data_IF_879607835280
#
_entry.id   IF_879607835280
#
_cell.length_a   1.000
_cell.length_b   1.000
_cell.length_c   1.000
_cell.angle_alpha   90.00
_cell.angle_beta   90.00
_cell.angle_gamma   90.00
#
_symmetry.space_group_name_H-M   'P 1'
#
loop_
_entity.id
_entity.type
_entity.pdbx_description
1 polymer ?
#
# COMPACT_ATOMS: atom_id res chain seq x y z
N UNK A 1 -53.23 12.70 50.51
CA UNK A 1 -54.41 12.44 52.13
C UNK A 1 -53.78 10.96 51.82
N UNK A 2 -54.18 11.11 53.52
CA UNK A 2 -53.73 9.95 54.39
C UNK A 2 -52.51 9.33 54.45
N UNK A 3 -51.06 8.74 55.73
CA UNK A 3 -51.59 8.33 56.74
C UNK A 3 -51.01 9.07 57.87
N UNK A 4 -51.80 9.17 58.68
CA UNK A 4 -51.39 9.93 60.13
C UNK A 4 -51.98 8.53 61.02
N UNK A 5 -50.87 8.03 60.69
CA UNK A 5 -50.69 6.89 61.89
C UNK A 5 -48.90 6.47 62.30
N UNK A 6 -48.31 7.18 62.57
CA UNK A 6 -46.89 7.45 63.26
C UNK A 6 -47.21 6.43 64.95
N UNK A 7 -47.33 5.41 65.17
CA UNK A 7 -47.53 4.84 66.23
C UNK A 7 -46.38 5.22 66.15
N UNK A 8 -46.21 6.34 68.19
CA UNK A 8 -45.20 6.49 68.76
C UNK A 8 -44.82 5.30 69.67
N UNK A 9 -43.39 4.85 69.20
CA UNK A 9 -42.53 3.71 69.20
C UNK A 9 -42.18 4.19 70.65
N UNK A 10 -41.99 4.19 71.74
CA UNK A 10 -40.64 5.19 72.42
C UNK A 10 -39.08 4.09 71.97
N UNK A 11 -38.47 5.01 72.06
CA UNK A 11 -37.44 5.26 72.14
C UNK A 11 -36.89 4.40 72.83
N UNK A 12 -36.17 2.81 73.30
CA UNK A 12 -35.53 2.67 74.26
C UNK A 12 -34.34 3.30 74.55
N UNK A 13 -34.31 4.36 75.60
CA UNK A 13 -33.28 5.09 75.92
C UNK A 13 -32.11 4.51 75.92
N UNK A 14 -30.84 4.63 75.96
CA UNK A 14 -29.44 4.37 75.98
C UNK A 14 -28.94 3.57 77.55
N UNK A 15 -29.96 2.88 77.65
CA UNK A 15 -29.82 1.22 78.77
C UNK A 15 -28.66 1.00 78.26
N UNK A 16 -27.61 0.57 79.54
CA UNK A 16 -26.80 -0.29 79.76
C UNK A 16 -26.85 -1.65 79.19
N UNK A 17 -25.94 -1.10 77.72
CA UNK A 17 -26.19 -2.44 76.77
C UNK A 17 -24.92 -3.58 77.49
N UNK A 18 -25.43 -4.72 77.82
CA UNK A 18 -24.68 -5.51 78.90
C UNK A 18 -23.77 -6.27 77.93
N UNK A 19 -23.05 -7.04 78.18
CA UNK A 19 -21.57 -7.63 77.79
C UNK A 19 -21.96 -8.08 76.52
N UNK A 20 -23.25 -8.40 76.30
CA UNK A 20 -23.74 -10.00 74.82
C UNK A 20 -23.90 -8.70 73.73
N UNK A 21 -23.57 -9.59 72.87
CA UNK A 21 -23.78 -9.22 71.61
C UNK A 21 -25.08 -9.33 71.11
N UNK A 22 -25.40 -8.27 70.10
CA UNK A 22 -27.26 -8.50 69.25
C UNK A 22 -27.67 -9.60 68.46
N UNK A 23 -28.49 -10.20 68.26
CA UNK A 23 -28.98 -10.94 67.46
C UNK A 23 -29.74 -10.35 66.06
N UNK A 24 -29.77 -10.89 65.23
CA UNK A 24 -30.07 -10.36 63.97
C UNK A 24 -32.13 -9.67 64.38
N UNK A 25 -32.83 -10.49 64.90
CA UNK A 25 -33.60 -9.32 65.22
C UNK A 25 -33.77 -8.92 66.51
N UNK A 26 -32.43 -8.55 66.53
CA UNK A 26 -32.37 -6.61 67.63
C UNK A 26 -31.76 -6.08 66.97
N UNK A 27 -31.76 -6.27 65.79
CA UNK A 27 -31.23 -4.97 64.64
C UNK A 27 -32.39 -3.93 64.56
N UNK A 28 -31.90 -2.86 63.91
CA UNK A 28 -32.87 -1.80 63.55
C UNK A 28 -33.54 -2.08 62.41
N UNK A 29 -34.65 -2.25 61.57
CA UNK A 29 -34.98 -2.34 60.48
C UNK A 29 -34.33 -1.84 59.31
N UNK A 30 -33.60 -1.07 59.54
CA UNK A 30 -32.92 -0.22 58.60
C UNK A 30 -31.49 -1.07 58.33
N UNK A 31 -31.61 -1.91 58.92
CA UNK A 31 -29.84 -2.77 58.79
C UNK A 31 -30.20 -3.85 58.17
N UNK A 32 -31.18 -4.60 58.28
CA UNK A 32 -32.16 -5.38 57.43
C UNK A 32 -31.77 -6.15 55.99
N UNK A 33 -32.17 -5.32 55.31
CA UNK A 33 -31.70 -4.81 53.95
C UNK A 33 -30.46 -5.35 53.97
N UNK A 34 -29.74 -3.74 53.90
CA UNK A 34 -27.83 -3.67 53.96
C UNK A 34 -27.25 -4.91 54.15
N UNK A 35 -27.75 -5.91 55.43
CA UNK A 35 -27.35 -6.92 56.37
C UNK A 35 -27.18 -8.43 55.33
N UNK A 36 -28.54 -8.56 54.59
CA UNK A 36 -28.60 -9.57 54.15
C UNK A 36 -28.21 -9.56 52.76
N UNK A 37 -28.24 -8.15 52.09
CA UNK A 37 -27.76 -7.86 51.18
C UNK A 37 -26.06 -7.95 50.56
N UNK A 38 -25.21 -7.62 51.41
CA UNK A 38 -23.84 -7.21 51.34
C UNK A 38 -23.67 -9.05 52.16
N UNK A 39 -24.07 -9.90 53.45
CA UNK A 39 -24.00 -10.13 54.11
C UNK A 39 -23.89 -11.72 53.61
N UNK A 40 -25.20 -12.27 52.61
CA UNK A 40 -25.26 -13.06 51.95
C UNK A 40 -25.62 -13.37 50.57
N UNK A 41 -24.54 -13.77 49.95
CA UNK A 41 -24.51 -14.50 48.30
C UNK A 41 -26.01 -14.69 48.10
N UNK A 42 -26.32 -14.48 47.17
CA UNK A 42 -27.97 -14.85 46.65
C UNK A 42 -28.15 -16.14 46.68
N UNK A 43 -27.15 -16.78 45.60
CA UNK A 43 -27.36 -18.49 45.99
C UNK A 43 -27.08 -19.30 47.36
N UNK A 44 -26.60 -18.47 48.19
CA UNK A 44 -26.45 -19.07 49.04
C UNK A 44 -27.69 -18.54 50.25
N UNK A 45 -28.10 -17.69 50.09
CA UNK A 45 -29.58 -16.77 50.53
C UNK A 45 -30.56 -18.08 50.08
N UNK A 46 -30.94 -18.17 48.51
CA UNK A 46 -31.57 -19.08 48.53
C UNK A 46 -31.94 -20.55 48.67
N UNK A 47 -30.66 -21.31 49.06
CA UNK A 47 -30.23 -22.28 49.70
C UNK A 47 -30.29 -22.66 51.39
N UNK A 48 -30.66 -21.42 51.94
CA UNK A 48 -30.54 -21.08 53.28
C UNK A 48 -32.22 -21.55 53.40
N UNK A 49 -33.16 -20.28 52.81
CA UNK A 49 -34.44 -19.98 52.87
C UNK A 49 -35.06 -21.56 52.41
N UNK A 50 -34.69 -22.43 51.60
CA UNK A 50 -35.54 -23.45 50.84
C UNK A 50 -34.88 -24.81 51.91
N UNK A 51 -33.90 -24.65 52.40
CA UNK A 51 -32.98 -25.22 53.75
C UNK A 51 -34.33 -25.77 54.76
N UNK A 52 -34.89 -23.85 55.30
CA UNK A 52 -35.81 -23.98 56.29
C UNK A 52 -37.16 -24.10 56.55
N UNK A 53 -37.57 -23.93 54.92
CA UNK A 53 -38.93 -23.83 54.53
C UNK A 53 -39.53 -25.17 54.05
N UNK A 54 -38.39 -26.02 53.75
CA UNK A 54 -38.50 -27.53 53.19
C UNK A 54 -38.55 -28.09 52.11
N UNK A 55 -38.45 -27.00 51.17
CA UNK A 55 -39.00 -27.08 49.81
C UNK A 55 -37.93 -26.07 48.97
N UNK A 56 -38.59 -26.59 47.74
CA UNK A 56 -37.84 -25.66 46.49
C UNK A 56 -38.57 -24.20 46.41
N UNK A 57 -37.92 -23.20 46.59
CA UNK A 57 -38.42 -22.06 46.37
C UNK A 57 -38.54 -22.12 44.94
N UNK A 58 -39.85 -21.27 44.05
CA UNK A 58 -39.98 -21.08 43.20
C UNK A 58 -40.26 -19.28 43.17
N UNK A 59 -39.88 -18.99 44.32
CA UNK A 59 -39.48 -17.21 44.17
C UNK A 59 -38.07 -16.79 43.25
N UNK A 60 -38.61 -15.78 43.01
CA UNK A 60 -37.44 -14.95 42.14
C UNK A 60 -36.48 -14.57 43.80
N UNK A 61 -35.41 -13.74 42.56
CA UNK A 61 -34.21 -13.28 43.99
C UNK A 61 -34.56 -12.18 44.83
N UNK A 62 -35.30 -11.63 44.04
CA UNK A 62 -35.78 -9.93 45.08
C UNK A 62 -37.25 -10.73 46.06
N UNK A 63 -37.84 -11.41 45.56
CA UNK A 63 -38.99 -12.14 46.54
C UNK A 63 -38.22 -12.72 47.88
N UNK A 64 -37.29 -13.82 47.75
CA UNK A 64 -37.01 -14.46 48.88
C UNK A 64 -35.59 -13.39 49.68
N UNK A 65 -35.01 -12.10 48.25
CA UNK A 65 -34.43 -11.19 49.89
C UNK A 65 -35.34 -10.51 50.60
N UNK A 66 -36.37 -9.81 50.11
CA UNK A 66 -37.42 -8.94 50.83
C UNK A 66 -37.94 -10.04 51.94
N UNK A 67 -38.05 -11.15 51.52
CA UNK A 67 -38.98 -11.98 52.76
C UNK A 67 -38.07 -12.28 53.73
N UNK A 68 -37.26 -12.71 53.51
CA UNK A 68 -36.38 -12.73 54.50
C UNK A 68 -35.75 -11.45 55.09
N UNK A 69 -35.65 -10.68 54.78
CA UNK A 69 -35.31 -9.28 55.25
C UNK A 69 -36.78 -8.57 56.31
N UNK A 70 -37.87 -9.16 56.03
CA UNK A 70 -39.21 -9.01 56.82
C UNK A 70 -39.22 -10.22 57.64
N UNK A 71 -38.60 -11.64 57.70
CA UNK A 71 -38.27 -12.33 58.71
C UNK A 71 -37.65 -12.15 59.81
N UNK A 72 -36.30 -11.19 59.04
CA UNK A 72 -35.24 -10.82 60.35
C UNK A 72 -35.76 -9.98 61.18
N UNK A 73 -36.65 -8.66 60.86
CA UNK A 73 -37.33 -8.54 62.22
C UNK A 73 -37.86 -8.89 63.20
N UNK A 74 -38.27 -10.26 63.29
CA UNK A 74 -38.76 -11.21 64.05
C UNK A 74 -38.00 -12.29 64.22
N UNK A 75 -38.25 -13.05 65.51
CA UNK A 75 -37.36 -14.29 65.58
C UNK A 75 -37.78 -15.34 65.35
N UNK A 76 -37.84 -15.89 63.62
CA UNK A 76 -38.25 -16.97 63.39
C UNK A 76 -37.38 -17.46 62.61
N UNK A 77 -37.62 -18.94 62.17
CA UNK A 77 -36.50 -19.89 61.75
C UNK A 77 -35.63 -19.39 60.61
N UNK A 78 -36.28 -18.39 60.18
CA UNK A 78 -35.35 -17.93 58.72
C UNK A 78 -34.45 -17.19 59.38
N UNK A 79 -34.99 -16.36 60.15
CA UNK A 79 -34.21 -15.30 61.31
C UNK A 79 -32.43 -16.07 62.04
N UNK A 80 -33.20 -17.14 62.77
CA UNK A 80 -31.95 -17.89 63.30
C UNK A 80 -31.41 -19.02 62.32
N UNK A 81 -31.67 -19.21 60.98
CA UNK A 81 -30.57 -19.75 60.16
C UNK A 81 -29.85 -18.56 59.70
N UNK A 82 -30.43 -17.85 59.29
CA UNK A 82 -29.46 -16.19 58.85
C UNK A 82 -28.23 -16.05 60.27
N UNK A 83 -28.93 -15.72 61.30
CA UNK A 83 -27.85 -15.52 62.43
C UNK A 83 -26.71 -16.28 62.48
N UNK A 84 -27.05 -18.17 62.30
CA UNK A 84 -26.17 -18.66 62.37
C UNK A 84 -25.05 -19.23 60.95
N UNK A 85 -25.81 -18.71 59.68
CA UNK A 85 -24.85 -18.25 58.71
C UNK A 85 -23.96 -17.28 58.66
N UNK A 86 -24.52 -15.99 59.00
CA UNK A 86 -23.53 -14.73 59.29
C UNK A 86 -22.38 -14.68 60.78
N UNK A 87 -22.83 -15.82 61.71
CA UNK A 87 -21.71 -16.17 63.00
C UNK A 87 -20.95 -17.05 62.22
N UNK A 88 -21.13 -18.08 61.39
CA UNK A 88 -20.28 -19.07 60.70
C UNK A 88 -19.55 -18.29 60.18
N UNK A 89 -19.79 -17.60 58.75
CA UNK A 89 -19.49 -17.20 57.66
C UNK A 89 -18.33 -16.16 58.47
N UNK A 90 -18.20 -15.48 59.27
CA UNK A 90 -18.49 -14.27 59.49
C UNK A 90 -16.98 -13.54 61.00
N UNK A 91 -17.13 -15.40 61.52
CA UNK A 91 -16.49 -15.60 62.71
C UNK A 91 -15.37 -15.11 62.81
N UNK A 92 -13.97 -14.68 61.87
CA UNK A 92 -13.14 -14.17 61.81
C UNK A 92 -13.03 -12.89 62.37
N UNK A 93 -14.04 -11.85 61.51
CA UNK A 93 -14.68 -10.62 61.66
C UNK A 93 -15.17 -10.43 63.58
N UNK A 94 -16.00 -11.20 63.57
CA UNK A 94 -16.70 -11.52 65.44
C UNK A 94 -15.38 -11.63 66.44
N UNK A 95 -14.21 -12.18 66.23
CA UNK A 95 -13.27 -12.71 66.83
C UNK A 95 -12.43 -11.41 66.92
N UNK A 96 -12.35 -10.65 65.82
CA UNK A 96 -11.37 -9.66 65.78
C UNK A 96 -11.88 -7.99 66.44
N UNK A 97 -13.29 -7.94 66.14
CA UNK A 97 -14.07 -7.09 66.70
C UNK A 97 -14.53 -7.31 68.31
N UNK A 98 -13.98 -8.23 69.19
CA UNK A 98 -14.31 -8.79 70.07
C UNK A 98 -12.89 -7.94 71.21
N UNK A 99 -11.99 -7.17 70.37
CA UNK A 99 -11.21 -6.71 71.18
C UNK A 99 -11.69 -5.56 71.52
N UNK A 100 -12.48 -4.60 70.87
CA UNK A 100 -12.91 -3.43 70.95
C UNK A 100 -13.77 -3.27 72.31
N UNK A 101 -13.17 -2.90 72.84
CA UNK A 101 -14.32 -2.43 74.73
C UNK A 101 -14.75 -1.32 74.38
N UNK A 102 -14.72 -0.17 73.62
CA UNK A 102 -15.87 0.98 73.33
C UNK A 102 -16.12 1.20 71.99
N UNK A 103 -16.88 2.29 71.92
CA UNK A 103 -17.88 2.48 70.41
C UNK A 103 -16.47 2.92 69.49
N UNK A 104 -15.91 3.86 69.88
CA UNK A 104 -14.73 4.73 68.98
C UNK A 104 -14.04 3.53 68.34
N UNK A 105 -13.49 2.25 69.03
CA UNK A 105 -13.01 1.29 68.71
C UNK A 105 -13.65 0.91 67.80
N UNK A 106 -15.08 0.32 68.05
CA UNK A 106 -15.74 -0.88 66.82
C UNK A 106 -15.39 -0.04 65.81
N UNK A 107 -15.88 1.55 65.57
CA UNK A 107 -15.92 2.32 64.71
C UNK A 107 -14.63 2.93 63.97
N UNK A 108 -13.74 2.91 64.05
CA UNK A 108 -12.02 2.74 63.51
C UNK A 108 -11.91 1.64 63.35
N UNK A 109 -12.57 0.39 63.61
CA UNK A 109 -12.86 -1.39 62.97
C UNK A 109 -13.30 -1.11 61.83
N UNK A 110 -14.66 -0.46 61.70
CA UNK A 110 -15.49 0.03 60.45
C UNK A 110 -14.83 0.41 59.37
N UNK A 111 -14.48 2.11 60.03
CA UNK A 111 -13.62 2.72 58.63
C UNK A 111 -12.72 2.02 58.23
N UNK A 112 -11.69 1.36 58.79
CA UNK A 112 -10.44 0.97 58.08
C UNK A 112 -11.41 -0.64 57.26
N UNK A 113 -12.23 -1.00 57.51
CA UNK A 113 -12.68 -2.13 57.18
C UNK A 113 -13.40 -1.59 55.76
N UNK A 114 -13.89 -0.60 55.89
CA UNK A 114 -14.94 -0.01 54.47
C UNK A 114 -13.90 0.99 54.06
N UNK A 115 -12.45 1.20 54.09
CA UNK A 115 -11.31 1.76 53.37
C UNK A 115 -10.70 0.60 52.76
N UNK A 116 -11.08 -0.81 53.32
CA UNK A 116 -10.38 -2.01 52.98
C UNK A 116 -11.38 -2.62 51.57
N UNK A 117 -12.11 -2.15 51.34
CA UNK A 117 -13.14 -2.97 51.16
C UNK A 117 -13.84 -4.25 51.52
N UNK A 118 -13.44 -4.75 52.40
CA UNK A 118 -13.66 -5.63 53.45
C UNK A 118 -15.16 -5.32 54.43
N UNK A 119 -16.41 -4.87 53.53
CA UNK A 119 -17.40 -4.65 54.75
C UNK A 119 -18.07 -5.24 55.24
N UNK A 120 -18.41 -6.36 54.48
CA UNK A 120 -19.47 -7.32 54.60
C UNK A 120 -19.23 -8.44 56.24
N UNK A 121 -18.19 -8.79 56.59
CA UNK A 121 -18.22 -9.16 57.52
C UNK A 121 -17.78 -7.99 58.85
N UNK A 122 -17.51 -7.08 58.29
CA UNK A 122 -16.98 -5.90 59.36
C UNK A 122 -18.94 -5.51 59.76
N UNK A 123 -19.18 -5.39 58.83
CA UNK A 123 -21.06 -5.17 59.12
C UNK A 123 -21.54 -5.79 60.20
N UNK A 124 -22.12 -7.03 60.35
CA UNK A 124 -22.30 -7.98 60.79
C UNK A 124 -21.56 -8.05 62.58
N UNK A 125 -20.15 -8.04 62.28
CA UNK A 125 -19.38 -8.32 63.51
C UNK A 125 -19.47 -6.64 64.46
N UNK A 126 -19.84 -5.61 63.87
CA UNK A 126 -19.88 -4.01 64.53
C UNK A 126 -21.44 -4.07 64.78
N UNK A 127 -22.14 -4.04 64.10
CA UNK A 127 -23.86 -4.07 63.67
C UNK A 127 -23.89 -5.11 65.54
N UNK A 128 -23.66 -6.07 65.62
CA UNK A 128 -24.12 -7.07 66.79
C UNK A 128 -22.88 -6.82 68.01
N UNK A 129 -22.29 -5.82 67.71
CA UNK A 129 -20.91 -5.36 68.88
C UNK A 129 -21.70 -5.01 70.08
N UNK A 130 -21.59 -5.12 71.76
CA UNK A 130 -22.17 -4.49 72.69
C UNK A 130 -21.91 -3.19 72.58
N UNK A 131 -20.72 -2.77 72.18
CA UNK A 131 -20.47 -1.11 71.96
C UNK A 131 -21.43 -0.50 70.77
N UNK A 132 -21.93 -1.05 70.07
CA UNK A 132 -22.75 -0.48 68.58
C UNK A 132 -24.06 0.42 69.19
N UNK A 133 -24.00 1.46 69.76
CA UNK A 133 -24.54 2.69 69.67
C UNK A 133 -25.53 3.00 68.40
N UNK A 134 -26.94 3.66 68.80
CA UNK A 134 -27.55 3.82 67.96
C UNK A 134 -27.38 4.60 66.58
N UNK A 135 -26.20 5.76 67.34
CA UNK A 135 -25.92 6.31 66.29
C UNK A 135 -24.85 5.25 65.22
N UNK A 136 -23.36 5.20 66.08
CA UNK A 136 -22.70 4.40 65.14
C UNK A 136 -23.56 3.14 64.43
N UNK A 137 -24.98 2.50 64.82
CA UNK A 137 -25.66 1.59 63.99
C UNK A 137 -26.24 2.29 62.32
N UNK A 138 -26.39 3.59 63.05
CA UNK A 138 -27.12 4.31 61.81
C UNK A 138 -25.68 4.90 60.45
N UNK A 139 -24.76 5.32 61.28
CA UNK A 139 -23.26 5.97 60.49
C UNK A 139 -23.57 4.32 59.48
N UNK A 140 -22.81 3.07 60.18
CA UNK A 140 -22.52 2.06 59.59
C UNK A 140 -23.63 1.62 58.06
N UNK A 141 -24.90 1.67 58.48
CA UNK A 141 -25.64 1.85 57.59
C UNK A 141 -25.83 2.98 56.23
N UNK A 142 -25.44 4.18 56.99
CA UNK A 142 -25.07 4.69 56.15
C UNK A 142 -24.05 5.03 54.65
N UNK A 143 -23.05 4.21 55.51
CA UNK A 143 -21.51 3.88 55.08
C UNK A 143 -22.00 2.73 53.89
N UNK A 144 -22.46 1.93 54.31
CA UNK A 144 -22.93 0.51 53.45
C UNK A 144 -23.84 1.11 52.53
N UNK A 145 -24.98 1.76 52.13
CA UNK A 145 -25.62 2.62 51.30
C UNK A 145 -24.69 3.01 50.30
N UNK A 146 -23.94 3.97 50.96
CA UNK A 146 -23.12 4.63 49.53
C UNK A 146 -21.92 3.55 49.14
N UNK A 147 -21.13 2.09 50.32
CA UNK A 147 -20.42 1.13 49.19
C UNK A 147 -21.07 0.44 48.58
N UNK A 148 -22.69 0.03 48.17
CA UNK A 148 -23.29 -0.22 47.18
C UNK A 148 -23.73 0.09 46.11
N UNK A 149 -23.51 1.98 46.38
CA UNK A 149 -24.01 2.41 45.07
C UNK A 149 -22.77 2.97 44.43
N UNK A 150 -22.01 2.71 44.83
CA UNK A 150 -20.23 3.04 43.88
C UNK A 150 -20.03 1.11 43.39
N UNK A 151 -20.45 0.35 44.35
CA UNK A 151 -20.56 -1.19 43.69
C UNK A 151 -20.57 -1.31 42.27
N UNK A 152 -22.36 -0.78 42.53
CA UNK A 152 -23.46 -0.42 41.55
C UNK A 152 -22.96 0.17 40.35
N UNK A 153 -22.38 1.75 40.86
CA UNK A 153 -21.87 2.34 39.25
C UNK A 153 -20.34 1.75 38.90
N UNK A 154 -19.12 1.18 39.80
CA UNK A 154 -17.96 0.56 39.11
C UNK A 154 -18.72 -0.67 38.23
N UNK A 155 -19.74 -1.65 38.73
CA UNK A 155 -20.06 -3.14 37.74
C UNK A 155 -20.43 -2.23 36.70
N UNK A 156 -21.28 -1.45 36.52
CA UNK A 156 -22.08 -0.43 35.55
C UNK A 156 -21.00 -0.32 34.05
N UNK A 157 -19.75 0.38 34.89
CA UNK A 157 -19.01 0.73 33.96
C UNK A 157 -18.36 0.01 33.40
N UNK A 158 -18.12 -0.89 33.90
CA UNK A 158 -17.50 -2.45 33.31
C UNK A 158 -18.17 -3.11 32.60
N UNK A 159 -19.68 -3.52 32.57
CA UNK A 159 -20.12 -4.06 31.72
C UNK A 159 -20.04 -3.33 30.87
N UNK A 160 -20.29 -1.95 30.47
CA UNK A 160 -20.51 -1.03 29.33
C UNK A 160 -18.89 -1.04 28.48
N UNK A 161 -17.55 -1.24 29.50
CA UNK A 161 -16.13 -1.77 29.12
C UNK A 161 -16.21 -2.92 28.29
N UNK A 162 -16.74 -3.95 29.43
CA UNK A 162 -16.97 -5.32 28.43
C UNK A 162 -17.90 -5.40 27.24
N UNK A 163 -18.89 -4.73 27.18
CA UNK A 163 -19.67 -4.84 26.20
C UNK A 163 -19.18 -4.18 24.48
N UNK A 164 -18.11 -3.18 24.79
CA UNK A 164 -17.05 -2.29 24.07
C UNK A 164 -16.28 -2.87 23.70
N UNK A 165 -15.88 -3.92 24.38
CA UNK A 165 -14.48 -5.18 23.69
C UNK A 165 -15.31 -5.97 23.11
N UNK A 166 -16.13 -6.06 23.56
CA UNK A 166 -17.08 -7.31 22.29
C UNK A 166 -17.43 -6.74 21.35
N UNK A 167 -17.86 -5.72 21.02
CA UNK A 167 -18.41 -5.24 20.00
C UNK A 167 -16.82 -4.84 18.85
N UNK A 168 -15.68 -4.57 19.53
CA UNK A 168 -14.82 -4.61 18.75
C UNK A 168 -13.63 -5.97 18.18
N UNK A 169 -14.06 -6.78 19.32
CA UNK A 169 -13.71 -8.13 18.57
C UNK A 169 -14.40 -8.61 17.98
N UNK A 170 -15.90 -8.52 17.80
CA UNK A 170 -16.70 -8.58 16.31
C UNK A 170 -16.04 -7.53 15.48
N UNK A 171 -16.51 -6.99 15.39
CA UNK A 171 -16.10 -6.40 14.04
C UNK A 171 -14.11 -6.39 13.75
N UNK A 172 -13.40 -6.40 14.32
CA UNK A 172 -12.16 -7.16 13.89
C UNK A 172 -12.20 -8.54 13.67
N UNK A 173 -12.78 -9.49 13.69
CA UNK A 173 -12.98 -10.92 13.23
C UNK A 173 -13.85 -10.72 11.75
N UNK A 174 -14.71 -9.46 11.73
CA UNK A 174 -15.24 -9.65 10.04
C UNK A 174 -14.37 -8.56 9.66
N UNK A 175 -13.57 -7.26 10.36
CA UNK A 175 -12.47 -7.28 9.29
C UNK A 175 -11.03 -8.02 8.91
N UNK A 176 -10.68 -9.26 9.16
CA UNK A 176 -10.12 -10.29 9.67
C UNK A 176 -9.76 -11.32 8.12
N UNK A 177 -11.42 -11.46 8.62
CA UNK A 177 -12.43 -12.77 7.27
C UNK A 177 -12.19 -11.98 6.03
N UNK A 178 -12.93 -10.45 5.90
CA UNK A 178 -12.67 -9.79 4.73
C UNK A 178 -10.97 -9.51 3.96
N UNK A 179 -10.25 -9.20 5.21
CA UNK A 179 -8.83 -9.39 3.90
C UNK A 179 -8.41 -10.68 3.97
N UNK A 180 -8.57 -11.62 4.79
CA UNK A 180 -8.14 -12.89 3.86
C UNK A 180 -9.04 -13.79 2.97
N UNK A 181 -10.27 -13.07 2.51
CA UNK A 181 -10.75 -13.81 0.85
C UNK A 181 -10.09 -12.76 0.37
N UNK A 182 -10.09 -11.24 0.52
CA UNK A 182 -9.49 -10.42 -0.63
C UNK A 182 -7.96 -10.95 -0.32
N UNK A 183 -6.96 -11.26 0.09
CA UNK A 183 -5.76 -12.06 -0.15
C UNK A 183 -5.83 -13.68 -0.50
N UNK A 184 -6.57 -14.46 -0.55
CA UNK A 184 -6.76 -15.25 -0.75
C UNK A 184 -7.00 -15.00 -2.53
N UNK A 185 -8.26 -14.58 -2.96
CA UNK A 185 -8.76 -14.23 -3.84
C UNK A 185 -7.85 -13.67 -4.87
N UNK A 186 -6.46 -12.14 -4.32
CA UNK A 186 -5.50 -12.50 -5.21
C UNK A 186 -4.46 -12.99 -5.18
N UNK A 187 -4.26 -14.15 -4.33
CA UNK A 187 -3.24 -15.25 -4.34
C UNK A 187 -4.05 -15.99 -5.58
N UNK A 188 -4.59 -16.07 -5.49
CA UNK A 188 -5.58 -17.31 -6.63
C UNK A 188 -5.13 -16.21 -8.31
N UNK A 189 -5.65 -15.32 -8.06
CA UNK A 189 -5.22 -14.62 -9.70
C UNK A 189 -3.63 -14.62 -10.08
N UNK A 190 -2.56 -14.46 -9.04
CA UNK A 190 -1.25 -14.09 -9.04
C UNK A 190 -1.20 -15.65 -9.64
N UNK A 191 -1.19 -16.55 -9.06
CA UNK A 191 -1.11 -17.86 -9.49
C UNK A 191 -1.45 -18.34 -10.77
N UNK A 192 -2.49 -17.95 -11.55
CA UNK A 192 -2.89 -18.06 -12.45
C UNK A 192 -2.71 -17.34 -13.37
N UNK A 193 -2.12 -16.35 -13.01
CA UNK A 193 -1.75 -15.30 -14.25
C UNK A 193 0.58 -15.91 -13.97
N UNK A 194 0.79 -16.49 -13.44
CA UNK A 194 2.31 -17.34 -13.32
C UNK A 194 2.06 -18.04 -14.30
N UNK A 195 1.11 -19.06 -14.02
CA UNK A 195 0.82 -20.63 -14.92
C UNK A 195 0.80 -19.98 -16.57
N UNK A 196 -0.30 -19.21 -16.74
CA UNK A 196 -0.21 -18.68 -18.16
C UNK A 196 0.94 -18.44 -18.35
N UNK A 197 1.47 -17.54 -18.16
CA UNK A 197 3.13 -16.43 -17.93
C UNK A 197 4.59 -17.46 -18.33
N UNK A 198 4.47 -18.79 -17.12
CA UNK A 198 5.16 -19.86 -17.81
C UNK A 198 4.93 -20.73 -19.01
N UNK A 199 3.31 -20.94 -18.88
CA UNK A 199 2.85 -21.55 -20.22
C UNK A 199 3.77 -21.01 -21.78
N UNK A 200 3.58 -19.74 -21.48
CA UNK A 200 3.94 -18.40 -22.68
C UNK A 200 5.38 -18.75 -22.85
N UNK A 201 5.80 -18.62 -21.91
CA UNK A 201 7.70 -18.95 -21.85
C UNK A 201 7.89 -20.51 -22.14
N UNK A 202 7.15 -21.48 -22.12
CA UNK A 202 7.32 -22.84 -22.44
C UNK A 202 7.09 -23.33 -24.10
N UNK A 203 6.26 -22.34 -24.61
CA UNK A 203 5.27 -22.08 -25.78
C UNK A 203 7.20 -21.40 -26.79
N UNK A 204 7.48 -20.66 -26.19
CA UNK A 204 8.38 -19.52 -26.73
C UNK A 204 9.80 -20.57 -27.05
N UNK A 205 10.04 -20.69 -25.79
CA UNK A 205 11.36 -21.64 -25.76
C UNK A 205 11.39 -23.01 -26.85
N UNK A 206 10.37 -23.58 -26.89
CA UNK A 206 10.02 -24.67 -27.66
C UNK A 206 9.93 -24.01 -29.19
N UNK A 207 9.27 -22.99 -29.48
CA UNK A 207 9.60 -22.29 -30.95
C UNK A 207 10.64 -21.65 -31.16
N UNK A 208 11.53 -21.37 -30.24
CA UNK A 208 13.15 -20.78 -30.76
C UNK A 208 14.04 -22.41 -30.90
N UNK A 209 13.59 -23.24 -30.36
CA UNK A 209 14.24 -24.35 -30.40
C UNK A 209 13.97 -25.51 -32.04
N UNK A 210 12.64 -24.91 -32.27
CA UNK A 210 12.19 -25.76 -33.16
C UNK A 210 12.70 -24.73 -34.25
N UNK A 211 12.97 -23.38 -34.53
CA UNK A 211 13.60 -22.95 -35.68
C UNK A 211 14.75 -22.83 -35.67
N UNK A 212 15.45 -22.84 -34.24
CA UNK A 212 17.10 -23.39 -34.28
C UNK A 212 17.39 -24.85 -34.87
N UNK A 213 16.42 -25.33 -35.28
CA UNK A 213 16.40 -26.80 -35.46
C UNK A 213 16.66 -26.77 -36.77
N UNK A 214 15.24 -26.40 -37.52
CA UNK A 214 15.20 -26.24 -38.95
C UNK A 214 16.14 -25.32 -39.65
N UNK A 215 16.63 -24.06 -39.21
CA UNK A 215 17.91 -23.56 -39.59
C UNK A 215 19.27 -23.80 -39.54
N UNK A 216 19.50 -25.00 -38.78
CA UNK A 216 20.00 -26.13 -38.65
C UNK A 216 20.13 -27.21 -40.38
N UNK A 217 18.94 -27.46 -40.46
CA UNK A 217 18.69 -28.27 -41.11
C UNK A 217 18.70 -27.79 -42.48
N UNK A 218 18.23 -26.65 -42.68
CA UNK A 218 18.55 -25.61 -44.46
C UNK A 218 20.12 -25.42 -44.16
N UNK A 219 21.03 -25.07 -43.44
CA UNK A 219 22.59 -24.43 -43.77
C UNK A 219 23.20 -26.09 -44.03
N UNK A 220 23.01 -27.11 -43.37
CA UNK A 220 23.15 -28.33 -43.54
C UNK A 220 22.82 -28.85 -45.74
N UNK A 221 21.30 -28.62 -45.89
CA UNK A 221 21.04 -28.34 -47.35
C UNK A 221 21.98 -27.76 -48.37
N UNK A 222 21.98 -26.36 -47.81
CA UNK A 222 21.98 -25.56 -48.60
C UNK A 222 24.24 -26.22 -48.86
N UNK A 223 24.51 -26.20 -47.82
CA UNK A 223 25.92 -26.87 -47.69
C UNK A 223 26.42 -28.05 -48.40
N UNK A 224 24.80 -29.02 -48.45
CA UNK A 224 24.83 -30.16 -49.71
C UNK A 224 24.58 -29.87 -51.45
N UNK A 225 24.01 -28.96 -50.81
CA UNK A 225 23.31 -28.20 -52.35
C UNK A 225 24.88 -27.87 -53.74
N UNK A 226 25.90 -27.10 -52.81
CA UNK A 226 27.21 -26.21 -52.67
C UNK A 226 27.94 -27.19 -53.10
N UNK A 227 28.06 -28.43 -52.01
CA UNK A 227 29.26 -29.13 -52.20
C UNK A 227 29.07 -30.15 -53.86
N UNK A 228 27.13 -30.44 -54.17
CA UNK A 228 27.08 -30.95 -55.66
C UNK A 228 27.50 -30.47 -56.45
N UNK A 229 27.30 -29.21 -56.44
CA UNK A 229 27.75 -28.24 -58.11
C UNK A 229 29.38 -27.48 -57.83
N UNK A 230 30.68 -28.32 -57.36
CA UNK A 230 32.02 -27.49 -56.56
C UNK A 230 32.71 -26.52 -57.92
N UNK A 231 31.69 -26.12 -59.02
CA UNK A 231 31.96 -25.48 -59.91
C UNK A 231 31.62 -24.35 -60.76
N UNK A 232 30.39 -24.30 -59.91
CA UNK A 232 29.46 -23.63 -59.80
C UNK A 232 29.69 -21.50 -59.81
N UNK A 233 30.06 -21.36 -59.04
CA UNK A 233 31.25 -20.39 -59.11
C UNK A 233 32.40 -19.99 -60.11
N UNK A 234 33.21 -20.61 -60.15
CA UNK A 234 34.01 -21.05 -62.05
C UNK A 234 32.85 -20.43 -62.77
N UNK A 235 31.76 -21.40 -63.30
CA UNK A 235 30.86 -21.26 -64.34
C UNK A 235 30.35 -19.70 -64.36
N UNK A 236 29.73 -19.16 -63.41
CA UNK A 236 29.19 -17.70 -63.24
C UNK A 236 30.18 -16.66 -63.60
N UNK A 237 31.47 -17.16 -63.19
CA UNK A 237 32.13 -16.15 -63.68
C UNK A 237 32.90 -15.94 -64.61
N UNK A 238 32.43 -17.24 -65.51
CA UNK A 238 33.17 -17.72 -66.76
C UNK A 238 32.14 -16.65 -67.50
N UNK A 239 30.58 -17.31 -67.23
CA UNK A 239 29.45 -16.35 -67.52
C UNK A 239 29.42 -14.86 -67.89
N UNK A 240 29.88 -14.59 -66.85
CA UNK A 240 30.22 -12.84 -66.77
C UNK A 240 31.11 -12.45 -67.22
N UNK A 241 32.34 -13.47 -67.70
CA UNK A 241 33.68 -13.14 -68.69
C UNK A 241 33.16 -13.07 -70.00
N UNK A 242 32.70 -13.64 -70.65
CA UNK A 242 31.97 -14.14 -71.77
C UNK A 242 30.85 -12.82 -71.78
N UNK A 243 29.98 -12.91 -71.01
CA UNK A 243 29.03 -11.43 -71.37
C UNK A 243 29.81 -10.34 -71.90
N UNK A 244 30.77 -9.89 -70.78
CA UNK A 244 31.90 -8.98 -70.99
C UNK A 244 32.16 -8.82 -72.31
N UNK A 245 32.74 -9.90 -72.64
CA UNK A 245 33.76 -10.38 -74.20
C UNK A 245 32.77 -9.89 -74.94
N UNK A 246 31.56 -10.17 -75.20
CA UNK A 246 30.45 -9.96 -76.00
C UNK A 246 29.79 -8.29 -76.29
N UNK A 247 29.79 -7.87 -75.18
CA UNK A 247 29.97 -6.94 -75.11
C UNK A 247 30.74 -5.59 -75.43
N UNK A 248 31.88 -5.91 -75.20
CA UNK A 248 33.16 -5.69 -75.72
C UNK A 248 32.93 -6.15 -77.40
N UNK A 249 33.11 -6.88 -77.90
CA UNK A 249 32.57 -7.09 -79.22
C UNK A 249 32.22 -6.46 -79.87
N UNK A 250 30.65 -5.97 -79.51
CA UNK A 250 29.47 -5.34 -80.09
C UNK A 250 29.85 -3.95 -80.32
N UNK A 251 30.86 -3.45 -78.83
CA UNK A 251 31.13 -1.71 -79.12
C UNK A 251 32.01 -1.91 -80.19
N UNK A 252 33.16 -3.03 -80.32
CA UNK A 252 34.10 -2.52 -81.11
C UNK A 252 33.59 -2.99 -82.42
N UNK A 253 32.77 -3.61 -82.87
CA UNK A 253 31.41 -3.86 -84.04
C UNK A 253 30.81 -2.40 -84.30
N UNK A 254 30.18 -1.28 -83.46
CA UNK A 254 29.98 -0.62 -83.94
C UNK A 254 30.96 0.63 -84.37
N UNK A 255 32.14 0.93 -83.33
CA UNK A 255 33.12 1.59 -83.44
C UNK A 255 33.59 1.53 -85.19
N UNK A 256 33.81 0.09 -85.47
CA UNK A 256 34.03 0.31 -87.00
C UNK A 256 33.28 0.13 -87.63
N UNK A 257 31.93 0.64 -87.67
CA UNK A 257 30.89 0.72 -88.34
C UNK A 257 30.89 2.21 -88.52
N UNK A 258 31.09 2.74 -87.58
CA UNK A 258 30.96 4.52 -87.47
C UNK A 258 32.52 4.56 -87.86
N UNK A 259 33.59 3.76 -87.82
CA UNK A 259 34.99 4.38 -88.61
C UNK A 259 34.98 4.13 -90.18
N UNK A 260 34.22 3.66 -90.57
CA UNK A 260 34.23 2.81 -91.62
C UNK A 260 32.89 3.83 -92.47
N UNK A 261 32.21 4.24 -91.63
CA UNK A 261 30.72 5.47 -92.21
C UNK A 261 31.49 6.69 -92.29
N UNK A 262 32.55 6.92 -91.63
CA UNK A 262 33.01 8.69 -91.42
C UNK A 262 34.56 8.57 -92.62
N UNK A 263 34.46 6.74 -93.15
CA UNK A 263 35.18 6.84 -94.32
C UNK A 263 34.66 7.04 -96.01
N UNK A 264 33.57 7.27 -95.62
CA UNK A 264 32.76 7.40 -97.20
C UNK A 264 32.75 8.46 -97.43
N UNK A 265 32.75 9.71 -98.36
CA UNK A 265 32.72 11.14 -98.76
C UNK A 265 30.92 11.27 -98.68
N UNK A 266 31.06 12.31 -97.14
CA UNK A 266 29.81 12.87 -97.15
C UNK A 266 29.15 14.11 -98.09
N UNK A 267 27.80 13.86 -98.53
CA UNK A 267 27.42 15.35 -98.28
C UNK A 267 26.47 15.70 -97.05
N UNK A 268 26.86 16.96 -96.68
CA UNK A 268 26.06 17.54 -95.29
C UNK A 268 25.24 18.23 -96.04
N UNK A 269 23.60 18.42 -94.85
CA UNK A 269 24.05 18.84 -93.28
C UNK A 269 22.63 18.13 -92.44
N UNK A 270 23.34 18.17 -90.82
CA UNK A 270 21.92 18.89 -90.31
C UNK A 270 22.30 18.77 -88.94
N UNK A 271 22.42 19.67 -88.02
CA UNK A 271 23.24 19.79 -86.41
C UNK A 271 22.13 19.47 -85.94
N UNK A 272 21.74 18.18 -84.98
CA UNK A 272 21.26 18.16 -83.92
C UNK A 272 21.55 17.23 -82.75
N UNK A 273 22.26 17.86 -82.23
CA UNK A 273 23.18 17.20 -81.11
C UNK A 273 22.34 17.48 -79.43
N UNK A 274 21.33 17.05 -78.96
CA UNK A 274 21.06 17.06 -78.10
C UNK A 274 22.57 16.80 -76.92
N UNK A 275 22.96 17.38 -76.26
CA UNK A 275 23.99 16.99 -74.97
C UNK A 275 23.17 17.06 -74.10
N UNK A 276 23.29 15.85 -73.23
CA UNK A 276 23.19 16.19 -72.13
C UNK A 276 23.53 16.90 -70.84
N UNK A 277 22.84 18.47 -70.26
CA UNK A 277 23.87 19.20 -69.37
C UNK A 277 24.11 19.09 -68.21
N UNK A 278 25.60 19.15 -68.05
CA UNK A 278 25.68 18.88 -66.56
C UNK A 278 25.02 20.14 -65.57
N UNK A 279 24.59 19.47 -64.67
CA UNK A 279 23.75 20.26 -63.57
C UNK A 279 25.00 21.38 -62.72
N UNK A 280 24.49 22.77 -63.43
CA UNK A 280 25.02 23.67 -62.57
C UNK A 280 24.30 23.81 -61.33
N UNK A 281 24.64 23.63 -59.92
CA UNK A 281 24.27 23.82 -59.05
C UNK A 281 24.64 25.36 -58.87
N UNK A 282 23.25 26.26 -59.03
CA UNK A 282 24.03 28.02 -58.61
C UNK A 282 24.09 28.06 -57.26
N UNK A 283 25.30 29.18 -57.38
CA UNK A 283 26.09 29.28 -55.89
C UNK A 283 25.01 29.86 -55.04
N UNK A 284 24.32 29.11 -54.21
CA UNK A 284 23.30 29.44 -52.68
C UNK A 284 24.54 30.02 -51.57
N UNK A 285 23.91 31.80 -51.73
CA UNK A 285 25.48 32.31 -50.96
C UNK A 285 25.17 31.88 -49.59
N UNK A 286 25.89 31.22 -48.74
CA UNK A 286 25.49 31.00 -47.38
C UNK A 286 25.33 31.83 -46.14
N UNK A 287 24.65 32.43 -45.61
CA UNK A 287 24.89 33.69 -44.89
C UNK A 287 25.40 33.76 -43.41
N UNK A 288 26.19 33.02 -43.42
CA UNK A 288 26.72 32.00 -41.76
C UNK A 288 27.88 32.04 -41.81
N UNK A 289 28.90 32.71 -41.00
CA UNK A 289 30.32 32.52 -40.58
C UNK A 289 30.59 31.22 -39.73
N UNK A 290 30.07 29.87 -40.52
CA UNK A 290 30.63 28.47 -39.78
C UNK A 290 32.46 28.23 -39.84
N UNK A 291 33.44 28.80 -40.50
CA UNK A 291 34.75 28.75 -40.22
C UNK A 291 35.34 28.33 -39.05
N UNK A 292 35.65 26.94 -39.21
CA UNK A 292 36.48 26.40 -38.21
C UNK A 292 35.39 25.83 -36.91
N UNK A 293 34.02 25.64 -37.59
CA UNK A 293 33.35 25.07 -36.65
C UNK A 293 33.34 23.60 -36.60
N UNK A 294 32.48 22.64 -36.06
CA UNK A 294 32.39 21.21 -36.01
C UNK A 294 30.59 21.44 -36.17
N UNK A 295 30.34 20.96 -37.32
CA UNK A 295 28.84 21.11 -37.32
C UNK A 295 28.36 19.44 -37.77
N UNK A 296 27.50 18.69 -36.75
CA UNK A 296 27.01 17.69 -37.06
C UNK A 296 25.46 17.18 -37.30
N UNK A 297 25.36 16.87 -38.65
CA UNK A 297 23.67 16.01 -39.35
C UNK A 297 23.44 14.86 -38.68
N UNK A 298 22.24 15.00 -37.74
CA UNK A 298 21.70 13.83 -37.28
C UNK A 298 20.86 13.46 -37.94
N UNK A 299 20.36 12.35 -38.71
CA UNK A 299 19.65 11.84 -39.47
C UNK A 299 19.67 12.02 -41.12
N UNK A 300 18.88 11.81 -42.01
CA UNK A 300 18.76 12.34 -42.90
C UNK A 300 18.84 11.27 -44.12
N UNK A 301 18.42 11.22 -45.57
CA UNK A 301 18.22 10.55 -46.64
C UNK A 301 20.08 10.37 -46.90
N UNK A 302 20.66 9.40 -47.16
CA UNK A 302 21.84 8.65 -47.43
C UNK A 302 22.62 9.21 -48.82
N UNK A 303 21.41 9.53 -49.77
CA UNK A 303 21.77 10.79 -50.78
C UNK A 303 21.89 11.92 -50.65
N UNK A 304 21.89 13.01 -50.12
CA UNK A 304 21.24 14.31 -49.23
C UNK A 304 23.08 14.60 -48.76
N UNK A 305 23.36 13.02 -47.44
CA UNK A 305 24.59 13.91 -47.08
C UNK A 305 25.82 14.11 -47.68
N UNK A 306 26.23 13.87 -48.82
CA UNK A 306 27.25 14.08 -49.73
C UNK A 306 26.99 16.00 -50.36
N UNK A 307 25.56 16.09 -50.77
CA UNK A 307 25.34 17.48 -50.67
C UNK A 307 25.54 18.64 -49.66
N UNK A 308 24.71 18.22 -48.24
CA UNK A 308 24.96 18.64 -47.17
C UNK A 308 26.69 18.68 -46.56
N UNK A 309 27.55 17.86 -46.83
CA UNK A 309 29.02 17.78 -46.28
C UNK A 309 29.47 19.41 -47.18
N UNK A 310 29.15 19.52 -48.60
CA UNK A 310 30.01 19.92 -49.52
C UNK A 310 30.09 21.13 -49.60
N UNK A 311 28.66 21.68 -48.93
CA UNK A 311 28.05 23.12 -48.54
C UNK A 311 28.84 23.48 -47.30
N UNK A 312 28.61 22.52 -46.11
CA UNK A 312 29.05 23.10 -45.48
C UNK A 312 30.60 22.76 -45.03
N UNK A 313 31.62 22.06 -45.64
CA UNK A 313 32.84 21.85 -45.79
C UNK A 313 33.59 23.16 -46.75
N UNK A 314 32.98 23.45 -47.76
CA UNK A 314 33.12 24.99 -48.73
C UNK A 314 32.99 26.18 -48.02
N UNK A 315 32.07 26.24 -46.74
CA UNK A 315 32.40 27.66 -45.85
C UNK A 315 33.14 27.09 -44.63
N UNK A 316 33.74 26.27 -44.50
CA UNK A 316 35.30 26.15 -43.87
C UNK A 316 35.05 25.52 -42.46
N UNK A 317 33.71 24.97 -42.17
CA UNK A 317 33.22 23.99 -41.23
C UNK A 317 34.00 22.65 -41.72
N UNK A 318 33.55 21.94 -40.22
CA UNK A 318 33.77 20.64 -40.27
C UNK A 318 32.77 19.95 -40.57
N UNK A 319 32.28 18.83 -40.83
CA UNK A 319 31.17 18.03 -41.46
C UNK A 319 31.50 16.37 -40.75
N UNK A 320 30.05 16.07 -39.69
CA UNK A 320 29.92 14.95 -39.18
C UNK A 320 28.39 14.84 -39.49
N UNK A 321 28.48 13.07 -39.69
CA UNK A 321 26.63 12.84 -39.67
C UNK A 321 27.15 11.40 -39.18
N UNK A 322 25.21 11.98 -38.16
CA UNK A 322 24.91 10.08 -37.60
C UNK A 322 23.97 9.93 -38.06
N UNK A 323 23.32 8.68 -38.64
CA UNK A 323 22.12 8.24 -38.87
C UNK A 323 21.17 8.62 -38.06
N UNK A 324 21.33 8.96 -36.78
CA UNK A 324 19.73 8.85 -35.82
C UNK A 324 19.25 8.17 -35.39
N UNK A 325 20.11 6.89 -35.45
CA UNK A 325 20.28 5.47 -34.55
C UNK A 325 19.44 3.92 -35.33
N UNK A 326 19.66 4.05 -36.90
CA UNK A 326 19.06 3.06 -37.23
C UNK A 326 20.02 1.90 -37.70
N UNK A 327 21.51 2.19 -37.72
CA UNK A 327 22.25 1.14 -37.61
C UNK A 327 23.58 1.77 -36.79
N UNK A 328 23.71 2.94 -36.56
CA UNK A 328 24.78 3.25 -35.58
C UNK A 328 24.48 3.05 -34.37
N UNK A 329 25.65 2.57 -33.32
CA UNK A 329 25.23 2.45 -31.56
C UNK A 329 25.03 4.25 -31.35
N UNK A 330 24.16 4.35 -30.03
CA UNK A 330 23.60 4.77 -29.05
C UNK A 330 24.73 5.83 -28.52
N UNK A 331 25.73 4.89 -28.02
CA UNK A 331 27.44 5.82 -27.67
C UNK A 331 28.29 6.73 -28.44
N UNK A 332 28.10 6.52 -29.71
CA UNK A 332 28.69 7.29 -30.67
C UNK A 332 28.17 8.26 -31.26
N UNK A 333 26.71 8.20 -30.99
CA UNK A 333 25.85 9.42 -31.14
C UNK A 333 26.15 10.28 -29.82
N UNK A 334 26.12 10.44 -28.67
CA UNK A 334 26.71 10.82 -27.35
C UNK A 334 27.98 11.70 -27.67
N UNK A 335 29.08 10.84 -27.97
CA UNK A 335 30.51 11.51 -28.52
C UNK A 335 30.30 12.27 -29.62
N UNK A 336 29.70 12.21 -30.52
CA UNK A 336 30.00 13.08 -31.74
C UNK A 336 28.86 13.92 -31.34
N UNK A 337 27.89 14.25 -30.40
CA UNK A 337 26.63 15.78 -30.09
C UNK A 337 27.72 16.46 -28.96
N UNK A 338 28.80 16.05 -28.46
CA UNK A 338 30.11 16.49 -27.30
C UNK A 338 31.11 16.84 -28.11
N UNK A 339 31.26 16.82 -29.44
CA UNK A 339 32.36 16.76 -30.27
C UNK A 339 31.31 18.32 -31.27
N UNK A 340 30.11 18.26 -31.84
CA UNK A 340 29.91 19.38 -32.43
C UNK A 340 29.81 20.80 -31.75
N UNK A 341 30.30 21.99 -32.62
CA UNK A 341 29.40 23.16 -32.37
C UNK A 341 27.87 23.80 -32.40
N UNK A 342 27.46 22.97 -33.67
CA UNK A 342 26.40 22.92 -34.12
C UNK A 342 25.61 21.55 -34.35
N UNK A 343 24.38 21.21 -34.08
CA UNK A 343 23.90 20.33 -34.14
C UNK A 343 22.70 20.06 -35.62
N UNK A 344 22.51 19.57 -36.25
CA UNK A 344 21.30 19.70 -37.36
C UNK A 344 20.38 18.41 -37.31
N UNK A 345 18.99 18.41 -36.79
CA UNK A 345 18.17 17.50 -36.10
C UNK A 345 17.36 17.62 -37.51
N UNK A 346 17.46 16.67 -38.40
CA UNK A 346 15.97 16.01 -39.18
C UNK A 346 15.22 14.99 -38.74
N UNK A 347 14.43 16.09 -38.08
CA UNK A 347 13.04 14.95 -37.64
C UNK A 347 12.44 14.06 -38.35
N UNK A 348 12.20 14.20 -39.37
CA UNK A 348 11.45 13.45 -40.44
C UNK A 348 12.26 12.02 -40.50
N UNK A 349 13.43 11.85 -40.86
CA UNK A 349 14.65 10.98 -40.61
C UNK A 349 15.42 10.45 -39.29
N UNK A 350 14.79 10.43 -38.57
CA UNK A 350 15.52 9.53 -36.88
C UNK A 350 15.04 9.17 -36.26
N UNK A 351 15.37 7.98 -35.18
CA UNK A 351 14.31 7.47 -34.36
C UNK A 351 13.61 8.44 -33.23
N UNK A 352 12.44 8.08 -32.64
CA UNK A 352 11.80 8.67 -31.91
C UNK A 352 13.10 9.13 -30.46
N UNK A 353 13.89 7.85 -30.06
CA UNK A 353 14.92 8.00 -28.94
C UNK A 353 16.19 8.71 -29.29
N UNK A 354 16.39 9.28 -30.58
CA UNK A 354 17.42 9.79 -30.99
C UNK A 354 16.40 11.49 -31.20
N UNK A 355 16.05 11.71 -31.82
CA UNK A 355 15.15 13.23 -31.41
C UNK A 355 15.38 13.64 -29.46
N UNK A 356 14.57 12.68 -29.38
CA UNK A 356 14.72 13.49 -27.09
C UNK A 356 15.82 13.40 -27.14
N UNK A 357 16.83 12.64 -27.48
CA UNK A 357 18.35 12.70 -26.81
C UNK A 357 19.08 14.17 -27.19
N UNK A 358 19.13 14.41 -29.09
CA UNK A 358 19.48 15.60 -29.52
C UNK A 358 18.95 16.87 -28.78
N UNK A 359 17.60 16.59 -28.12
CA UNK A 359 16.87 18.20 -28.09
C UNK A 359 17.37 18.53 -26.51
N UNK A 360 17.39 17.06 -25.93
CA UNK A 360 17.77 17.33 -24.64
C UNK A 360 19.36 17.67 -24.27
N UNK A 361 20.24 16.28 -25.26
CA UNK A 361 21.70 17.03 -24.77
C UNK A 361 21.96 18.34 -25.50
N UNK A 362 21.27 19.37 -26.73
CA UNK A 362 21.50 20.57 -27.13
C UNK A 362 20.84 21.81 -26.04
N UNK A 363 20.13 21.10 -25.11
CA UNK A 363 19.24 22.34 -24.16
C UNK A 363 20.10 22.16 -22.86
N UNK A 364 20.47 20.72 -22.09
CA UNK A 364 21.23 20.70 -21.20
C UNK A 364 22.68 21.47 -21.56
N UNK A 365 23.39 21.57 -22.25
CA UNK A 365 24.73 21.98 -22.50
C UNK A 365 24.78 23.34 -23.74
N UNK A 366 23.19 23.96 -23.80
CA UNK A 366 23.30 25.17 -24.70
C UNK A 366 23.65 25.07 -25.93
N UNK A 367 23.90 23.99 -26.43
CA UNK A 367 24.70 23.87 -27.83
C UNK A 367 23.57 24.34 -28.87
N UNK A 368 23.84 25.29 -30.25
CA UNK A 368 22.53 25.11 -31.12
C UNK A 368 22.82 24.17 -31.98
N UNK A 369 21.17 23.85 -32.22
CA UNK A 369 20.37 23.10 -32.37
C UNK A 369 19.30 23.31 -33.77
N UNK A 370 19.21 23.21 -34.30
CA UNK A 370 18.67 23.40 -35.75
C UNK A 370 18.00 21.97 -36.16
N UNK A 371 16.52 22.61 -36.02
CA UNK A 371 15.71 21.19 -36.57
C UNK A 371 14.92 21.65 -37.89
N UNK A 372 15.17 20.47 -38.74
CA UNK A 372 14.10 20.76 -39.95
C UNK A 372 13.50 19.42 -40.24
N UNK A 373 12.89 19.56 -41.01
CA UNK A 373 11.32 18.89 -40.93
C UNK A 373 11.47 18.31 -42.05
N UNK A 374 12.05 18.47 -43.30
CA UNK A 374 11.87 18.39 -44.77
C UNK A 374 13.60 18.25 -45.11
N UNK A 375 13.96 16.90 -45.67
CA UNK A 375 15.76 16.79 -46.21
C UNK A 375 15.91 16.96 -47.25
N UNK A 376 15.77 18.39 -47.33
CA UNK A 376 15.79 19.21 -49.17
C UNK A 376 17.09 20.30 -48.24
N UNK A 377 17.66 20.78 -49.46
CA UNK A 377 18.53 21.40 -49.37
C UNK A 377 18.23 23.12 -49.17
N UNK A 378 16.89 23.31 -49.28
CA UNK A 378 16.37 24.96 -49.25
C UNK A 378 16.07 24.66 -47.90
N UNK A 379 15.56 23.86 -47.16
CA UNK A 379 15.13 23.61 -45.87
C UNK A 379 16.63 23.63 -44.70
N UNK A 380 17.33 23.14 -45.25
CA UNK A 380 18.54 23.24 -44.13
C UNK A 380 18.74 25.00 -44.73
N UNK A 381 19.20 25.44 -45.60
CA UNK A 381 19.65 26.82 -45.69
C UNK A 381 18.97 27.74 -45.19
N UNK A 382 17.85 27.59 -45.00
CA UNK A 382 16.71 28.20 -44.22
C UNK A 382 16.88 27.88 -42.80
N UNK A 383 17.08 26.92 -41.99
CA UNK A 383 17.04 26.51 -40.71
C UNK A 383 18.70 26.86 -40.30
N UNK A 384 19.67 26.89 -41.44
CA UNK A 384 21.07 27.87 -41.20
C UNK A 384 20.74 29.65 -40.81
N UNK A 385 20.04 30.13 -41.63
CA UNK A 385 19.66 31.25 -41.43
C UNK A 385 18.83 32.16 -40.48
N UNK A 386 17.98 31.06 -39.96
CA UNK A 386 16.76 31.45 -38.88
C UNK A 386 18.19 31.16 -37.56
N UNK A 387 18.92 29.85 -37.98
CA UNK A 387 20.38 30.49 -36.58
C UNK A 387 21.51 30.90 -36.48
N UNK A 388 21.45 31.62 -37.79
CA UNK A 388 22.02 32.89 -37.92
C UNK A 388 21.67 34.30 -37.18
N UNK A 389 20.48 34.21 -37.28
CA UNK A 389 19.84 35.94 -36.55
C UNK A 389 19.50 35.93 -35.12
N UNK A 390 20.23 34.76 -34.52
CA UNK A 390 20.08 34.88 -33.17
C UNK A 390 21.14 35.33 -32.46
N UNK A 391 22.42 35.72 -33.41
CA UNK A 391 23.87 35.57 -33.26
C UNK A 391 24.04 37.32 -33.62
N UNK A 392 23.04 38.24 -33.16
CA UNK A 392 23.54 39.88 -33.39
C UNK A 392 23.49 40.08 -31.69
N UNK A 393 24.77 40.71 -31.07
CA UNK A 393 24.98 41.20 -30.25
C UNK A 393 24.52 42.54 -30.32
N UNK A 394 24.06 43.07 -29.10
CA UNK A 394 23.45 44.59 -29.07
C UNK A 394 25.15 44.86 -28.31
#
# INVERSE_FOLDING_TARGET
MCDKHAANVPCPADGLQGSRRRRVWELSHACHCPLVGVGLPLGGLRKLVEKVTGGKVLHDDYDIHVGTVSECALRTPVADAVQKELERRYAQHVQRFRAAKTTEQVEAMWDAAVAAGDVAGAFWAGLSHPRCTTALEEKMCRDIHMVQHQAGACARADINKFNAVVADNARLEREVARLQERCNALGLEKAQEGERLENQLRAARAATIARDGDVQALRAELARLQASVPDLESRERLAERVTQMEAREQALRVQLAELKAARAPAPAPEADVAAPAPIQVAPVAMPVRLENRSVLCVGGRSSSVPIYRNMIERVGAQFAHHDGGLEDSSSQLDASLAAADLVICQTGCISHSAYWRVKDHCKRHGKRCVFVDNPSVSSLVRGLQEAATEDQPS
#
